data_IF_741507056262
#
_entry.id   IF_741507056262
#
_cell.length_a   1.000
_cell.length_b   1.000
_cell.length_c   1.000
_cell.angle_alpha   90.00
_cell.angle_beta   90.00
_cell.angle_gamma   90.00
#
_symmetry.space_group_name_H-M   'P 1'
#
loop_
_entity.id
_entity.type
_entity.pdbx_description
1 polymer ?
#
# COMPACT_ATOMS: atom_id res chain seq x y z
N UNK A 1 76.42 -25.00 -4.15
CA UNK A 1 75.36 -25.81 -5.76
C UNK A 1 73.73 -25.71 -4.80
N UNK A 2 73.21 -25.81 -3.57
CA UNK A 2 72.04 -25.86 -3.52
C UNK A 2 70.97 -24.94 -3.40
N UNK A 3 71.45 -23.53 -3.67
CA UNK A 3 71.14 -22.43 -3.34
C UNK A 3 70.45 -21.93 -4.94
N UNK A 4 71.02 -22.34 -6.29
CA UNK A 4 71.04 -22.57 -7.43
C UNK A 4 69.27 -23.25 -7.85
N UNK A 5 69.54 -24.11 -7.05
CA UNK A 5 68.10 -25.09 -7.76
C UNK A 5 67.04 -24.86 -7.26
N UNK A 6 66.87 -24.34 -6.07
CA UNK A 6 66.04 -23.99 -5.12
C UNK A 6 65.78 -22.57 -5.78
N UNK A 7 65.92 -21.63 -6.27
CA UNK A 7 65.82 -20.44 -6.72
C UNK A 7 64.92 -20.74 -8.48
N UNK A 8 65.47 -22.00 -8.82
CA UNK A 8 64.96 -22.29 -10.38
C UNK A 8 63.59 -23.19 -10.25
N UNK A 9 63.23 -23.62 -9.03
CA UNK A 9 62.17 -24.37 -8.49
C UNK A 9 60.90 -23.44 -7.98
N UNK A 10 61.47 -22.09 -7.27
CA UNK A 10 60.05 -21.14 -7.60
C UNK A 10 59.69 -19.85 -8.40
N UNK A 11 60.97 -20.26 -9.66
CA UNK A 11 60.49 -19.65 -10.58
C UNK A 11 59.52 -20.39 -11.63
N UNK A 12 59.32 -21.63 -11.48
CA UNK A 12 58.81 -22.38 -12.39
C UNK A 12 57.43 -22.80 -11.14
N UNK A 13 56.27 -22.26 -12.62
CA UNK A 13 54.76 -22.82 -11.60
C UNK A 13 54.63 -24.01 -12.04
N UNK A 14 54.25 -24.78 -11.12
CA UNK A 14 53.17 -26.53 -10.83
C UNK A 14 52.52 -26.47 -11.28
N UNK A 15 52.08 -26.64 -12.98
CA UNK A 15 50.60 -26.69 -13.37
C UNK A 15 49.97 -27.94 -12.63
N UNK A 16 50.18 -28.97 -12.33
CA UNK A 16 49.18 -29.96 -11.46
C UNK A 16 48.76 -29.21 -10.46
N UNK A 17 49.52 -28.09 -9.46
CA UNK A 17 48.93 -27.51 -8.38
C UNK A 17 47.87 -26.45 -8.87
N UNK A 18 48.36 -25.89 -9.94
CA UNK A 18 47.43 -24.67 -10.29
C UNK A 18 46.36 -25.47 -10.89
N UNK A 19 46.54 -26.87 -11.52
CA UNK A 19 45.16 -27.08 -12.18
C UNK A 19 43.95 -27.88 -11.17
N UNK A 20 44.66 -28.39 -9.80
CA UNK A 20 44.15 -28.76 -8.44
C UNK A 20 43.49 -27.23 -7.51
N UNK A 21 44.07 -26.38 -7.72
CA UNK A 21 43.72 -24.91 -7.25
C UNK A 21 42.24 -24.54 -8.19
N UNK A 22 42.86 -24.21 -9.26
CA UNK A 22 41.57 -23.95 -10.12
C UNK A 22 40.57 -24.86 -10.31
N UNK A 23 40.31 -25.85 -10.18
CA UNK A 23 39.65 -27.42 -10.38
C UNK A 23 38.53 -26.56 -8.69
N UNK A 24 39.59 -26.92 -7.37
CA UNK A 24 38.97 -26.40 -6.36
C UNK A 24 37.87 -25.24 -6.23
N UNK A 25 38.12 -24.05 -7.09
CA UNK A 25 37.60 -22.57 -7.38
C UNK A 25 36.70 -23.31 -8.42
N UNK A 26 36.72 -23.42 -9.32
CA UNK A 26 35.60 -24.17 -10.20
C UNK A 26 34.58 -24.97 -9.48
N UNK A 27 34.68 -25.19 -8.31
CA UNK A 27 33.84 -26.27 -7.59
C UNK A 27 33.08 -25.58 -6.29
N UNK A 28 33.40 -24.29 -6.49
CA UNK A 28 32.92 -23.26 -5.40
C UNK A 28 33.88 -22.90 -3.92
N UNK A 29 34.84 -23.35 -4.01
CA UNK A 29 35.48 -23.66 -2.96
C UNK A 29 36.88 -22.83 -3.01
N UNK A 30 36.36 -21.51 -2.41
CA UNK A 30 36.96 -20.12 -2.43
C UNK A 30 38.19 -20.10 -1.13
N UNK A 31 38.26 -21.26 -0.16
CA UNK A 31 39.32 -21.11 0.99
C UNK A 31 40.92 -21.92 0.49
N UNK A 32 40.89 -21.97 -0.85
CA UNK A 32 42.44 -22.65 -1.40
C UNK A 32 43.24 -20.82 -1.67
N UNK A 33 44.13 -21.25 -1.80
CA UNK A 33 45.19 -20.78 -2.22
C UNK A 33 46.07 -21.33 -3.36
N UNK A 34 47.29 -20.50 -4.19
CA UNK A 34 48.53 -20.75 -4.52
C UNK A 34 49.38 -20.54 -2.93
N UNK A 35 50.29 -20.94 -3.55
CA UNK A 35 51.60 -20.76 -2.30
C UNK A 35 52.24 -19.88 -2.70
N UNK A 36 52.77 -18.63 -1.89
CA UNK A 36 53.15 -17.39 -1.10
C UNK A 36 54.86 -17.82 -2.42
N UNK A 37 55.46 -18.75 -2.13
CA UNK A 37 56.56 -18.94 -2.29
C UNK A 37 57.43 -19.01 -3.64
N UNK A 38 56.85 -18.89 -4.26
CA UNK A 38 56.86 -18.50 -5.89
C UNK A 38 57.36 -17.43 -6.40
N UNK A 39 58.29 -17.08 -7.28
CA UNK A 39 59.02 -15.68 -7.32
C UNK A 39 58.70 -15.66 -8.69
N UNK A 40 59.11 -14.06 -9.86
CA UNK A 40 59.20 -13.62 -10.99
C UNK A 40 57.75 -13.68 -11.83
N UNK A 41 57.37 -14.26 -12.64
CA UNK A 41 56.08 -14.76 -13.48
C UNK A 41 55.86 -15.22 -12.65
N UNK A 42 55.65 -16.43 -12.18
CA UNK A 42 55.03 -17.39 -11.57
C UNK A 42 54.70 -16.66 -9.84
N UNK A 43 55.17 -15.83 -8.99
CA UNK A 43 54.43 -15.16 -8.38
C UNK A 43 53.64 -13.94 -8.98
N UNK A 44 54.00 -13.83 -9.63
CA UNK A 44 52.58 -12.53 -10.37
C UNK A 44 50.96 -13.19 -11.11
N UNK A 45 51.95 -14.40 -11.17
CA UNK A 45 50.35 -15.13 -11.43
C UNK A 45 50.11 -15.53 -10.48
N UNK A 46 50.45 -16.41 -9.44
CA UNK A 46 49.59 -16.66 -7.91
C UNK A 46 49.13 -15.93 -7.36
N UNK A 47 49.37 -14.72 -7.07
CA UNK A 47 48.71 -13.69 -6.89
C UNK A 47 47.78 -13.46 -7.85
N UNK A 48 47.48 -13.16 -8.66
CA UNK A 48 46.61 -12.82 -9.66
C UNK A 48 45.57 -13.41 -9.52
N UNK A 49 46.07 -15.19 -9.86
CA UNK A 49 45.06 -16.39 -9.37
C UNK A 49 44.35 -15.84 -7.60
N UNK A 50 45.47 -15.87 -6.58
CA UNK A 50 44.68 -15.42 -5.04
C UNK A 50 44.04 -14.31 -5.27
N UNK A 51 43.94 -13.12 -5.77
CA UNK A 51 43.00 -11.93 -6.10
C UNK A 51 42.14 -12.14 -6.42
N UNK A 52 41.76 -13.05 -7.88
CA UNK A 52 40.59 -13.70 -8.00
C UNK A 52 39.54 -14.73 -7.49
N UNK A 53 40.37 -15.13 -6.79
CA UNK A 53 39.39 -16.29 -5.35
C UNK A 53 39.16 -15.17 -4.26
N UNK A 54 40.00 -14.39 -3.97
CA UNK A 54 39.65 -13.58 -3.27
C UNK A 54 38.05 -12.13 -3.24
N UNK A 55 38.43 -12.31 -4.75
CA UNK A 55 37.11 -11.17 -4.83
C UNK A 55 36.23 -12.47 -4.95
N UNK A 56 35.76 -13.53 -5.72
CA UNK A 56 34.80 -14.46 -5.43
C UNK A 56 34.43 -14.69 -4.26
N UNK A 57 35.02 -15.33 -3.47
CA UNK A 57 34.72 -15.09 -1.98
C UNK A 57 34.15 -14.23 -1.26
N UNK A 58 34.59 -12.72 -1.32
CA UNK A 58 33.68 -11.64 -0.73
C UNK A 58 32.36 -11.27 -1.88
N UNK A 59 32.37 -11.60 -3.14
CA UNK A 59 31.25 -11.85 -4.40
C UNK A 59 29.93 -12.75 -3.14
N UNK A 60 30.44 -13.97 -3.30
CA UNK A 60 29.52 -14.77 -2.76
C UNK A 60 29.31 -14.04 -1.66
N UNK A 61 30.04 -14.17 -0.32
CA UNK A 61 29.21 -13.61 1.01
C UNK A 61 28.42 -11.95 1.33
N UNK A 62 29.01 -11.37 -0.26
CA UNK A 62 28.01 -10.39 -0.31
C UNK A 62 26.46 -10.14 -1.05
N UNK A 63 26.66 -11.57 -1.61
CA UNK A 63 25.52 -11.94 -2.54
C UNK A 63 24.98 -12.66 -1.23
N UNK A 64 24.92 -13.46 -0.41
CA UNK A 64 24.56 -14.37 0.72
C UNK A 64 23.58 -12.83 1.75
N UNK A 65 25.18 -11.88 2.23
CA UNK A 65 24.35 -11.14 3.29
C UNK A 65 23.41 -10.36 2.26
N UNK A 66 23.57 -9.91 1.31
CA UNK A 66 21.90 -8.70 0.73
C UNK A 66 20.90 -9.94 0.17
N UNK A 67 20.93 -11.19 0.18
CA UNK A 67 19.76 -11.85 0.22
C UNK A 67 19.24 -11.91 1.68
N UNK A 68 19.68 -11.91 2.68
CA UNK A 68 19.68 -12.11 3.94
C UNK A 68 18.88 -10.88 4.58
N UNK A 69 19.35 -10.04 4.28
CA UNK A 69 18.99 -8.34 4.81
C UNK A 69 18.05 -7.81 3.64
N UNK A 70 17.61 -7.95 2.06
CA UNK A 70 16.93 -7.66 1.74
C UNK A 70 15.56 -8.34 1.51
N UNK A 71 16.25 -9.68 1.37
CA UNK A 71 15.23 -10.91 1.15
C UNK A 71 14.57 -11.42 2.25
N UNK A 72 15.21 -11.61 3.38
CA UNK A 72 14.36 -11.92 4.43
C UNK A 72 14.37 -10.91 5.76
N UNK A 73 15.10 -10.34 5.64
CA UNK A 73 14.76 -9.11 6.91
C UNK A 73 13.95 -7.71 6.55
N UNK A 74 13.89 -7.45 5.05
CA UNK A 74 13.04 -6.74 4.55
C UNK A 74 13.92 -5.18 4.77
N UNK A 75 15.20 -5.30 4.96
CA UNK A 75 15.39 -3.28 4.75
C UNK A 75 15.97 -3.62 3.58
N UNK A 76 15.17 -3.62 2.43
CA UNK A 76 14.91 -2.29 1.48
C UNK A 76 15.67 -1.46 0.61
N UNK A 77 16.74 -0.65 1.61
CA UNK A 77 17.49 -0.05 1.04
C UNK A 77 18.60 -0.13 1.19
N UNK A 78 19.04 -1.37 1.52
CA UNK A 78 20.23 -1.88 1.85
C UNK A 78 20.86 -2.65 0.45
N UNK A 79 22.18 -2.16 0.15
CA UNK A 79 22.92 -2.32 -1.76
C UNK A 79 23.92 -3.43 -1.54
N UNK A 80 24.22 -3.82 -2.42
CA UNK A 80 25.14 -4.81 -2.67
C UNK A 80 26.45 -3.95 -2.67
N UNK A 81 27.51 -4.02 -2.01
CA UNK A 81 29.29 -3.73 -2.34
C UNK A 81 30.47 -4.74 -2.66
N UNK A 82 31.42 -4.31 -3.19
CA UNK A 82 32.36 -5.28 -3.27
C UNK A 82 33.75 -4.09 -3.17
N UNK A 83 33.60 -2.97 -2.74
CA UNK A 83 34.73 -2.14 -2.43
C UNK A 83 34.98 -1.45 -3.74
N UNK A 84 36.33 -1.45 -4.33
CA UNK A 84 36.81 -1.29 -5.07
C UNK A 84 37.16 -1.87 -6.66
N UNK A 85 36.33 -2.91 -6.34
CA UNK A 85 36.23 -3.85 -7.46
C UNK A 85 35.09 -3.40 -9.08
N UNK A 86 36.76 -2.72 -10.00
CA UNK A 86 36.34 -2.46 -10.68
C UNK A 86 35.73 -3.09 -12.43
N UNK A 87 35.40 -2.77 -13.40
CA UNK A 87 35.36 -3.52 -14.80
C UNK A 87 34.38 -4.66 -14.24
N UNK A 88 33.97 -5.59 -14.86
CA UNK A 88 32.34 -5.93 -15.31
C UNK A 88 32.14 -6.80 -13.70
N UNK A 89 33.07 -6.57 -12.88
CA UNK A 89 32.48 -7.63 -11.63
C UNK A 89 31.92 -5.87 -11.11
N UNK A 90 32.00 -5.02 -10.85
CA UNK A 90 31.53 -3.82 -10.55
C UNK A 90 30.12 -3.82 -11.13
N UNK A 91 29.75 -3.60 -12.67
CA UNK A 91 28.62 -3.72 -13.62
C UNK A 91 27.72 -5.00 -13.07
N UNK A 92 28.36 -6.19 -12.42
CA UNK A 92 27.50 -7.07 -12.14
C UNK A 92 26.50 -7.07 -10.95
N UNK A 93 27.32 -5.84 -9.79
CA UNK A 93 27.11 -5.37 -8.69
C UNK A 93 25.45 -4.36 -9.02
N UNK A 94 26.36 -3.11 -10.00
CA UNK A 94 25.05 -2.41 -10.31
C UNK A 94 23.97 -2.96 -10.92
N UNK A 95 24.02 -4.37 -11.98
CA UNK A 95 22.85 -4.69 -12.15
C UNK A 95 21.64 -5.46 -10.94
N UNK A 96 22.90 -6.10 -9.93
CA UNK A 96 21.77 -6.11 -8.84
C UNK A 96 21.21 -5.72 -7.73
N UNK A 97 21.93 -4.07 -7.49
CA UNK A 97 21.48 -2.87 -6.84
C UNK A 97 20.30 -2.39 -7.80
N UNK A 98 20.57 -2.40 -9.07
CA UNK A 98 19.04 -1.86 -9.68
C UNK A 98 18.11 -3.10 -9.80
N UNK A 99 18.22 -4.08 -9.95
CA UNK A 99 16.89 -5.10 -9.65
C UNK A 99 16.50 -4.91 -8.69
N UNK A 100 17.40 -4.64 -7.05
CA UNK A 100 16.61 -4.46 -5.85
C UNK A 100 15.88 -3.08 -5.58
N UNK A 101 16.61 -1.71 -6.53
CA UNK A 101 16.02 -0.70 -6.81
C UNK A 101 14.41 -1.31 -7.34
N UNK A 102 14.59 -1.72 -8.85
CA UNK A 102 13.25 -1.71 -9.25
C UNK A 102 12.12 -2.72 -9.09
N UNK A 103 12.25 -3.43 -7.82
CA UNK A 103 11.65 -4.64 -7.33
C UNK A 103 10.91 -3.66 -5.82
N UNK A 104 11.92 -2.74 -5.44
CA UNK A 104 11.77 -2.32 -3.70
C UNK A 104 10.96 -1.14 -3.90
N UNK A 105 10.82 0.26 -5.27
CA UNK A 105 10.30 1.14 -5.36
C UNK A 105 9.20 0.92 -5.63
N UNK A 106 8.13 0.36 -6.18
CA UNK A 106 6.95 0.15 -6.00
C UNK A 106 6.04 -0.44 -4.69
N UNK A 107 6.87 -1.05 -3.74
CA UNK A 107 6.74 -1.46 -2.62
C UNK A 107 6.57 -0.54 -1.98
N UNK A 108 7.42 0.45 -1.79
CA UNK A 108 7.19 2.13 -1.01
C UNK A 108 6.13 2.82 -1.50
N UNK A 109 5.97 2.69 -2.57
CA UNK A 109 4.90 3.67 -2.88
C UNK A 109 3.20 2.37 -2.57
N UNK A 110 3.31 1.38 -2.73
CA UNK A 110 2.40 1.14 -2.27
C UNK A 110 1.89 0.80 -0.58
N UNK A 111 2.84 1.36 -0.23
CA UNK A 111 3.23 1.32 1.63
C UNK A 111 2.90 2.81 1.92
N UNK A 112 3.19 3.61 1.05
CA UNK A 112 2.92 5.14 1.34
C UNK A 112 1.48 5.34 1.18
N UNK A 113 0.75 4.54 -0.09
CA UNK A 113 -0.49 5.12 -0.24
C UNK A 113 -1.32 4.40 0.94
N UNK A 114 -0.96 3.11 1.07
CA UNK A 114 -1.91 2.96 2.46
C UNK A 114 -1.65 3.44 3.75
N UNK A 115 -0.84 3.63 3.97
CA UNK A 115 -0.39 4.64 5.13
C UNK A 115 -1.34 5.74 5.11
N UNK A 116 -1.44 7.03 3.70
CA UNK A 116 -1.85 7.68 3.51
C UNK A 116 -3.50 7.49 3.98
N UNK A 117 -3.85 6.48 3.36
CA UNK A 117 -5.40 5.86 3.36
C UNK A 117 -5.83 5.82 5.26
N UNK A 118 -4.70 5.08 5.60
CA UNK A 118 -4.71 4.71 6.81
C UNK A 118 -5.06 6.09 8.01
N UNK A 119 -4.49 6.82 7.45
CA UNK A 119 -4.83 8.79 7.87
C UNK A 119 -6.06 9.47 7.52
N UNK A 120 -6.58 8.84 6.79
CA UNK A 120 -7.79 9.57 5.84
C UNK A 120 -7.70 10.36 4.84
N UNK A 121 -6.39 10.29 4.21
CA UNK A 121 -5.77 10.96 3.11
C UNK A 121 -6.09 9.95 2.04
N UNK A 122 -7.35 10.12 1.22
CA UNK A 122 -7.57 9.57 0.05
C UNK A 122 -7.90 10.07 -1.12
N UNK A 123 -6.89 10.66 -1.57
CA UNK A 123 -6.22 12.12 -2.71
C UNK A 123 -4.71 11.14 -3.25
N UNK A 124 -4.27 10.24 -2.65
CA UNK A 124 -3.13 9.90 -2.48
C UNK A 124 -3.23 8.43 -3.85
N UNK A 125 -2.44 8.32 -4.62
CA UNK A 125 -2.72 7.16 -5.62
C UNK A 125 -1.01 6.71 -5.90
N UNK A 126 -1.02 5.41 -6.31
CA UNK A 126 0.27 5.08 -6.91
C UNK A 126 0.91 5.40 -8.21
N UNK A 127 1.51 6.66 -8.65
CA UNK A 127 2.04 7.02 -9.78
C UNK A 127 1.94 5.03 -10.93
N UNK A 128 1.76 5.43 -11.95
CA UNK A 128 1.88 4.38 -13.01
C UNK A 128 3.05 4.55 -13.97
N UNK A 129 3.82 5.61 -13.15
CA UNK A 129 5.10 5.46 -14.20
C UNK A 129 6.09 6.11 -12.65
N UNK A 130 7.47 5.89 -12.93
CA UNK A 130 8.58 5.84 -11.74
C UNK A 130 9.82 6.07 -12.17
N UNK A 131 10.03 6.93 -12.46
CA UNK A 131 11.67 7.65 -12.71
C UNK A 131 11.54 7.50 -14.53
N UNK A 132 10.47 7.84 -14.90
CA UNK A 132 10.35 7.69 -16.12
C UNK A 132 10.17 6.24 -17.14
N UNK A 133 10.00 5.35 -16.13
CA UNK A 133 9.60 4.05 -16.42
C UNK A 133 8.04 3.78 -15.72
N UNK A 134 7.37 3.44 -17.38
CA UNK A 134 5.79 2.97 -16.63
C UNK A 134 6.11 1.51 -16.01
N UNK A 135 5.36 1.78 -14.90
CA UNK A 135 4.89 0.42 -14.54
C UNK A 135 4.57 -0.41 -15.39
N UNK A 136 4.64 -2.00 -15.48
CA UNK A 136 4.46 -2.65 -16.33
C UNK A 136 4.09 -4.24 -15.23
N UNK A 137 3.55 -5.54 -15.98
CA UNK A 137 3.15 -6.43 -15.57
C UNK A 137 2.27 -6.87 -13.92
N UNK A 138 2.75 -7.40 -12.76
CA UNK A 138 2.07 -7.18 -11.66
C UNK A 138 2.07 -5.74 -10.86
N UNK A 139 3.25 -5.29 -11.54
CA UNK A 139 3.33 -3.43 -10.77
C UNK A 139 2.44 -2.88 -10.90
N UNK A 140 2.17 -2.71 -12.67
CA UNK A 140 0.92 -2.35 -12.91
C UNK A 140 0.10 -2.19 -12.27
N UNK A 141 -0.56 -4.00 -12.61
CA UNK A 141 -1.90 -4.42 -12.23
C UNK A 141 -2.35 -3.93 -10.66
N UNK A 142 -1.17 -4.13 -9.19
CA UNK A 142 -0.96 -4.05 -8.15
C UNK A 142 -1.39 -2.60 -7.79
N UNK A 143 -0.87 -1.42 -8.78
CA UNK A 143 -1.14 -0.07 -8.62
C UNK A 143 -2.63 0.41 -9.15
N UNK A 144 -2.62 -0.55 -10.20
CA UNK A 144 -4.19 -0.64 -10.36
C UNK A 144 -5.44 -0.84 -9.48
N UNK A 145 -5.23 -1.73 -8.81
CA UNK A 145 -6.20 -2.82 -7.87
C UNK A 145 -5.80 -1.90 -6.60
N UNK A 146 -4.87 -1.51 -6.08
CA UNK A 146 -4.55 -0.12 -4.94
C UNK A 146 -5.37 1.28 -5.38
N UNK A 147 -5.40 1.81 -6.15
CA UNK A 147 -6.18 3.19 -7.16
C UNK A 147 -7.35 2.92 -6.94
N UNK A 148 -8.36 1.94 -7.63
CA UNK A 148 -9.22 1.58 -7.79
C UNK A 148 -10.18 1.92 -6.37
N UNK A 149 -8.78 0.80 -5.28
CA UNK A 149 -9.74 1.00 -3.47
C UNK A 149 -9.76 2.29 -3.32
N UNK A 150 -9.01 3.19 -3.51
CA UNK A 150 -8.57 4.68 -2.84
C UNK A 150 -9.63 5.15 -3.60
N UNK A 151 -10.09 5.15 -4.66
CA UNK A 151 -11.26 5.55 -6.24
C UNK A 151 -12.98 5.58 -5.15
N UNK A 152 -12.79 4.22 -5.01
CA UNK A 152 -13.97 3.70 -4.00
C UNK A 152 -14.53 4.40 -2.70
N UNK A 153 -12.90 3.87 -1.55
CA UNK A 153 -13.28 5.28 -0.73
C UNK A 153 -13.21 6.43 -0.62
N UNK A 154 -12.80 7.17 -1.64
CA UNK A 154 -12.70 8.32 -1.89
C UNK A 154 -14.64 8.94 -2.11
N UNK A 155 -15.14 8.13 -2.69
CA UNK A 155 -16.05 8.33 -3.80
C UNK A 155 -17.16 8.28 -2.43
N UNK A 156 -17.48 7.18 -1.99
CA UNK A 156 -18.51 6.43 -0.71
C UNK A 156 -18.02 8.18 0.24
N UNK A 157 -16.91 8.12 0.76
CA UNK A 157 -16.78 8.93 1.85
C UNK A 157 -17.13 10.86 1.25
N UNK A 158 -16.56 10.95 0.14
CA UNK A 158 -17.58 12.56 -0.10
C UNK A 158 -19.11 12.45 -0.24
N UNK A 159 -19.41 11.08 -0.96
CA UNK A 159 -21.23 10.92 -0.71
C UNK A 159 -22.02 11.02 0.64
N UNK A 160 -20.98 9.98 1.96
CA UNK A 160 -21.50 10.30 2.61
C UNK A 160 -21.80 11.76 3.45
N UNK A 161 -20.58 12.51 3.31
CA UNK A 161 -20.26 13.45 3.60
C UNK A 161 -21.34 14.81 2.89
N UNK A 162 -21.70 14.19 2.02
CA UNK A 162 -22.77 15.17 0.72
C UNK A 162 -24.23 14.73 1.65
N UNK A 163 -24.47 13.66 1.70
CA UNK A 163 -25.49 12.97 2.60
C UNK A 163 -25.90 13.58 3.71
N UNK A 164 -24.86 13.21 4.31
CA UNK A 164 -25.32 14.21 5.79
C UNK A 164 -25.01 15.58 5.99
N UNK A 165 -24.80 16.46 5.24
CA UNK A 165 -24.61 17.87 5.10
C UNK A 165 -25.77 18.18 5.05
N UNK A 166 -26.44 17.67 3.27
CA UNK A 166 -27.52 17.59 2.50
C UNK A 166 -28.84 17.80 3.66
N UNK A 167 -28.95 16.70 3.73
CA UNK A 167 -30.41 16.07 4.86
C UNK A 167 -29.91 16.66 6.30
N UNK A 168 -29.29 16.70 7.01
CA UNK A 168 -28.71 16.95 8.63
C UNK A 168 -28.43 18.27 8.66
N UNK A 169 -28.19 18.76 7.94
CA UNK A 169 -27.31 20.23 8.08
C UNK A 169 -28.21 21.19 7.15
N UNK A 170 -28.44 20.70 5.88
CA UNK A 170 -29.21 22.01 5.16
C UNK A 170 -30.32 21.75 5.03
N UNK A 171 -31.15 20.61 6.00
CA UNK A 171 -32.55 20.25 5.82
C UNK A 171 -33.11 19.61 4.53
N UNK A 172 -32.37 19.30 3.00
CA UNK A 172 -32.89 19.05 1.82
C UNK A 172 -32.89 17.73 2.45
N UNK A 173 -34.59 17.17 2.67
CA UNK A 173 -35.03 15.70 2.40
C UNK A 173 -34.99 14.81 0.85
N UNK A 174 -34.88 13.84 1.01
CA UNK A 174 -35.01 12.85 -0.25
C UNK A 174 -33.58 12.78 -1.39
N UNK A 175 -32.55 13.23 -0.03
CA UNK A 175 -31.57 13.25 -0.93
C UNK A 175 -30.75 11.56 -0.15
N UNK A 176 -29.95 11.08 -1.79
CA UNK A 176 -29.52 10.32 -1.29
C UNK A 176 -28.28 9.80 -2.27
N UNK A 177 -27.36 8.91 -1.80
CA UNK A 177 -26.17 8.34 -2.03
C UNK A 177 -25.83 7.75 -3.07
N UNK A 178 -25.48 8.13 -4.19
CA UNK A 178 -25.25 6.85 -5.60
C UNK A 178 -23.69 7.17 -5.59
N UNK A 179 -22.93 5.88 -5.14
CA UNK A 179 -21.47 5.60 -5.60
C UNK A 179 -21.79 4.40 -6.31
N UNK A 180 -20.87 4.74 -7.44
CA UNK A 180 -20.82 4.09 -8.87
C UNK A 180 -20.13 3.13 -8.48
N UNK A 181 -20.32 1.95 -9.21
CA UNK A 181 -19.11 0.32 -9.64
C UNK A 181 -18.82 -0.27 -7.99
N UNK A 182 -19.92 0.11 -6.63
CA UNK A 182 -19.50 -0.64 -5.38
C UNK A 182 -20.68 -1.57 -5.27
N UNK A 183 -20.17 -3.00 -5.06
CA UNK A 183 -20.28 -4.18 -4.41
C UNK A 183 -20.20 -4.79 -2.83
N UNK A 184 -20.95 -5.58 -3.06
CA UNK A 184 -20.78 -5.99 -1.83
C UNK A 184 -20.70 -5.42 -0.54
N UNK A 185 -20.08 -5.08 0.27
CA UNK A 185 -19.96 -4.50 1.71
C UNK A 185 -20.25 -2.87 1.74
N UNK A 186 -19.44 -2.64 0.26
CA UNK A 186 -19.46 -0.90 -0.33
C UNK A 186 -20.82 -0.47 -0.20
N UNK A 187 -22.20 -1.59 -1.08
CA UNK A 187 -23.25 -1.24 -2.08
C UNK A 187 -23.95 -1.22 -0.25
N UNK A 188 -24.19 -2.26 0.70
CA UNK A 188 -24.75 -2.79 1.51
C UNK A 188 -24.71 -1.26 2.53
N UNK A 189 -23.33 -0.67 2.82
CA UNK A 189 -23.21 0.53 3.33
C UNK A 189 -23.71 1.75 2.72
N UNK A 190 -23.48 1.82 0.98
CA UNK A 190 -24.47 2.91 0.35
C UNK A 190 -25.72 2.45 0.98
N UNK A 191 -26.53 1.55 0.77
CA UNK A 191 -28.20 1.32 1.02
C UNK A 191 -28.95 1.66 2.09
N UNK A 192 -27.40 1.37 3.04
CA UNK A 192 -27.75 1.32 4.73
C UNK A 192 -27.96 3.21 5.10
N UNK A 193 -27.06 4.32 4.35
CA UNK A 193 -27.16 5.56 4.45
C UNK A 193 -28.36 6.12 3.58
N UNK A 194 -28.43 5.22 3.10
CA UNK A 194 -29.91 5.65 2.03
C UNK A 194 -31.10 5.14 2.97
N UNK A 195 -31.16 4.30 3.61
CA UNK A 195 -32.64 3.88 4.23
C UNK A 195 -32.77 4.98 5.59
N UNK A 196 -31.63 5.49 6.16
CA UNK A 196 -31.13 6.37 6.97
C UNK A 196 -31.85 7.62 6.27
N UNK A 197 -31.43 8.10 5.90
CA UNK A 197 -31.75 9.61 5.00
C UNK A 197 -33.13 9.19 4.70
N UNK A 198 -33.46 8.21 3.85
CA UNK A 198 -35.07 8.19 3.72
C UNK A 198 -36.26 8.12 4.88
N UNK A 199 -35.36 7.37 5.74
CA UNK A 199 -36.46 7.33 7.12
C UNK A 199 -36.20 8.49 7.64
N UNK A 200 -35.48 9.61 7.57
CA UNK A 200 -35.81 10.85 8.27
C UNK A 200 -36.33 11.76 7.57
N UNK A 201 -36.17 11.50 5.90
CA UNK A 201 -37.19 12.48 5.29
C UNK A 201 -38.57 12.29 5.17
N UNK A 202 -38.72 10.66 5.67
CA UNK A 202 -40.23 10.56 5.28
C UNK A 202 -40.56 11.12 6.91
N UNK A 203 -40.36 11.20 8.01
CA UNK A 203 -40.46 11.10 9.18
C UNK A 203 -41.06 12.85 9.46
N UNK A 204 -39.72 13.45 9.01
CA UNK A 204 -39.58 15.16 9.22
C UNK A 204 -41.18 15.84 8.73
N UNK A 205 -41.16 15.32 7.32
CA UNK A 205 -41.91 16.07 6.28
C UNK A 205 -43.85 15.61 6.83
N UNK A 206 -43.70 14.38 7.11
CA UNK A 206 -44.81 13.85 7.41
C UNK A 206 -45.47 14.94 8.88
N UNK A 207 -44.41 15.08 9.80
CA UNK A 207 -44.53 16.19 11.10
C UNK A 207 -44.77 17.95 10.35
N UNK A 208 -43.93 18.37 9.22
CA UNK A 208 -43.89 19.54 8.96
C UNK A 208 -45.29 19.76 8.19
N UNK A 209 -46.03 18.49 6.87
CA UNK A 209 -47.37 18.68 6.85
C UNK A 209 -48.70 18.75 7.75
N UNK A 210 -48.77 17.95 8.30
CA UNK A 210 -48.85 18.18 10.00
C UNK A 210 -49.20 19.60 10.79
N UNK A 211 -47.98 20.04 10.93
CA UNK A 211 -47.33 21.29 11.57
C UNK A 211 -48.18 22.18 11.06
N UNK A 212 -48.31 22.13 9.42
CA UNK A 212 -48.52 23.28 8.29
C UNK A 212 -50.30 22.89 8.35
N UNK A 213 -51.04 22.06 8.08
CA UNK A 213 -52.19 22.02 8.37
C UNK A 213 -52.59 22.54 9.78
N UNK A 214 -52.20 21.81 10.98
CA UNK A 214 -52.76 22.94 11.80
C UNK A 214 -52.85 24.19 11.94
N UNK A 215 -51.61 25.12 11.28
CA UNK A 215 -51.61 26.36 11.42
C UNK A 215 -52.30 26.95 10.25
N UNK A 216 -52.56 26.07 9.73
CA UNK A 216 -54.36 26.68 8.22
C UNK A 216 -55.17 26.55 9.16
N UNK A 217 -55.45 26.12 10.28
CA UNK A 217 -56.50 25.68 11.03
C UNK A 217 -57.35 24.53 10.54
N UNK A 218 -56.78 23.03 9.37
CA UNK A 218 -57.13 21.77 9.61
C UNK A 218 -56.68 20.85 10.67
N UNK A 219 -57.53 21.02 11.77
CA UNK A 219 -57.20 20.25 12.85
C UNK A 219 -57.46 18.88 12.71
N UNK A 220 -57.84 18.43 11.34
CA UNK A 220 -58.35 16.60 11.33
C UNK A 220 -57.30 16.33 10.47
N UNK A 221 -55.84 16.75 10.58
CA UNK A 221 -54.68 15.89 9.97
C UNK A 221 -53.75 15.77 11.16
N UNK A 222 -53.31 14.18 11.47
CA UNK A 222 -52.63 13.82 12.56
C UNK A 222 -51.18 13.00 11.68
N UNK A 223 -50.18 12.77 12.40
CA UNK A 223 -49.19 12.21 12.04
C UNK A 223 -49.35 10.37 12.25
N UNK A 224 -49.41 9.90 11.54
CA UNK A 224 -50.12 8.43 11.09
C UNK A 224 -48.45 7.32 10.81
N UNK A 225 -47.87 8.06 10.21
CA UNK A 225 -46.35 7.31 9.89
C UNK A 225 -45.78 6.59 10.70
N UNK A 226 -45.21 5.29 10.70
CA UNK A 226 -44.76 4.80 11.37
C UNK A 226 -43.50 5.11 11.98
N UNK A 227 -43.08 5.34 13.72
CA UNK A 227 -42.01 6.06 14.24
C UNK A 227 -41.92 5.31 15.73
N UNK A 228 -40.03 5.52 15.62
CA UNK A 228 -39.92 4.73 16.74
C UNK A 228 -38.84 5.89 17.67
N UNK A 229 -38.45 5.52 19.00
CA UNK A 229 -37.61 6.67 19.77
C UNK A 229 -37.57 7.73 20.16
N UNK A 230 -37.35 9.21 20.26
CA UNK A 230 -37.17 10.18 20.21
C UNK A 230 -38.32 10.81 18.53
N UNK A 231 -38.46 10.18 17.90
CA UNK A 231 -39.14 10.51 16.98
C UNK A 231 -40.95 10.10 17.00
N UNK A 232 -41.07 9.03 17.70
CA UNK A 232 -41.97 8.37 18.12
C UNK A 232 -42.58 9.35 19.58
N UNK A 233 -42.18 10.10 20.31
CA UNK A 233 -42.51 11.09 21.61
C UNK A 233 -42.73 12.23 20.72
N UNK A 234 -42.31 12.73 19.82
CA UNK A 234 -42.99 14.04 19.22
C UNK A 234 -43.99 13.84 18.50
N UNK A 235 -43.97 12.56 17.53
CA UNK A 235 -45.10 12.56 16.85
C UNK A 235 -46.24 12.18 18.07
N UNK A 236 -46.46 11.86 18.80
CA UNK A 236 -47.35 11.68 20.24
C UNK A 236 -47.58 13.21 20.92
N UNK A 237 -46.34 14.21 20.87
CA UNK A 237 -46.79 15.29 21.28
C UNK A 237 -47.57 16.44 20.30
N UNK A 238 -47.07 16.19 19.22
CA UNK A 238 -47.71 16.85 18.30
C UNK A 238 -49.20 16.70 18.18
N UNK A 239 -49.18 15.12 18.19
CA UNK A 239 -50.86 14.76 17.72
C UNK A 239 -51.78 15.15 19.16
N UNK A 240 -50.91 15.17 20.54
CA UNK A 240 -51.67 15.21 21.17
C UNK A 240 -52.08 17.21 21.88
N UNK A 241 -51.32 17.92 21.03
CA UNK A 241 -51.88 19.05 20.65
C UNK A 241 -52.31 19.56 19.69
N UNK A 242 -52.67 18.88 18.34
CA UNK A 242 -53.89 18.63 17.79
C UNK A 242 -55.07 18.34 18.16
N UNK A 243 -55.19 17.19 19.07
CA UNK A 243 -56.48 17.26 19.49
C UNK A 243 -57.04 18.06 20.93
N UNK A 244 -56.09 18.90 22.03
CA UNK A 244 -56.05 20.18 22.70
C UNK A 244 -56.87 21.15 21.63
N UNK A 245 -56.30 21.48 20.77
CA UNK A 245 -56.68 22.58 19.73
C UNK A 245 -58.22 22.30 19.47
N UNK A 246 -58.30 20.83 19.05
CA UNK A 246 -59.67 20.72 18.57
C UNK A 246 -60.81 20.83 19.62
N UNK A 247 -60.53 20.31 20.52
CA UNK A 247 -61.37 20.60 22.11
C UNK A 247 -61.71 22.35 22.13
N UNK A 248 -60.42 22.88 22.15
CA UNK A 248 -60.68 24.26 22.08
C UNK A 248 -61.44 24.92 21.40
N UNK A 249 -61.14 24.92 19.83
CA UNK A 249 -62.22 25.70 19.09
C UNK A 249 -63.54 24.90 19.19
N UNK A 250 -63.60 23.49 19.92
CA UNK A 250 -64.86 23.45 19.57
C UNK A 250 -65.91 24.03 21.02
N UNK A 251 -65.32 23.96 22.09
CA UNK A 251 -65.72 25.27 23.16
C UNK A 251 -66.16 26.27 22.86
N UNK A 252 -65.39 27.04 22.26
CA UNK A 252 -65.55 28.68 21.30
C UNK A 252 -66.39 28.48 21.25
N UNK A 253 -66.67 27.91 19.87
CA UNK A 253 -67.70 27.54 19.07
C UNK A 253 -69.15 27.57 19.75
N UNK A 254 -69.51 27.42 21.36
CA UNK A 254 -70.52 26.83 21.83
C UNK A 254 -70.78 28.19 22.71
#
# INVERSE_FOLDING_TARGET
>A
MPAEQVTKDTENLDLRQLLKILSAVKKGNFSVRMADEYTGMAGKVADAINDVIELNERMTKELERIGKVVGKEGKITQRASLGSAGGSWGSCLESINSLISDLVQPTVETSRVIRAVAHGDLSQTIPTEIEGRQLKGEFLQTAQVVNTMVEQLSSFASEVTRVAREVGTEGKLGVQAEVKGVAGTWKDLTDNVNLMAGNLTGQVRNIAEVATAIANGDLSKKITVDVKGEILELKNTVNTMVDQLNSFASEVTR
#
